data_IF_413410015666
#
_entry.id   IF_413410015666
#
_cell.length_a   1.000
_cell.length_b   1.000
_cell.length_c   1.000
_cell.angle_alpha   90.00
_cell.angle_beta   90.00
_cell.angle_gamma   90.00
#
_symmetry.space_group_name_H-M   'P 1'
#
loop_
_entity.id
_entity.type
_entity.pdbx_description
1 polymer ?
#
# COMPACT_ATOMS: atom_id res chain seq x y z
N UNK A 1 -1.74 8.15 -14.20
CA UNK A 1 -1.52 7.15 -13.37
C UNK A 1 -2.69 6.10 -13.46
N UNK A 2 -4.22 6.58 -13.00
CA UNK A 2 -5.32 5.82 -12.66
C UNK A 2 -5.44 5.55 -14.47
N UNK A 3 -5.34 6.04 -15.69
CA UNK A 3 -5.67 5.87 -17.32
C UNK A 3 -5.24 4.63 -17.92
N UNK A 4 -4.59 3.95 -17.62
CA UNK A 4 -3.68 3.32 -18.14
C UNK A 4 -3.47 1.29 -17.41
N UNK A 5 -4.45 1.69 -16.85
CA UNK A 5 -4.76 0.16 -15.82
C UNK A 5 -6.66 -0.79 -16.79
N UNK A 6 -5.40 -1.75 -17.59
CA UNK A 6 -6.27 -2.44 -18.29
C UNK A 6 -7.56 -2.90 -17.04
N UNK A 7 -8.45 -3.56 -17.19
CA UNK A 7 -9.79 -3.90 -16.48
C UNK A 7 -9.08 -5.20 -15.38
N UNK A 8 -8.40 -6.20 -16.75
CA UNK A 8 -7.22 -7.29 -15.61
C UNK A 8 -6.43 -7.37 -14.74
N UNK A 9 -5.77 -5.67 -14.98
CA UNK A 9 -4.73 -5.29 -14.16
C UNK A 9 -5.24 -5.02 -12.87
N UNK A 10 -6.90 -4.29 -12.69
CA UNK A 10 -7.41 -3.04 -11.96
C UNK A 10 -8.09 -5.12 -10.87
N UNK A 11 -8.46 -5.75 -11.38
CA UNK A 11 -8.83 -7.42 -10.76
C UNK A 11 -7.89 -7.76 -10.44
N UNK A 12 -6.95 -7.76 -10.96
CA UNK A 12 -5.85 -8.76 -10.55
C UNK A 12 -4.73 -8.16 -8.76
N UNK A 13 -5.13 -6.82 -8.73
CA UNK A 13 -4.68 -5.74 -8.03
C UNK A 13 -5.70 -5.61 -6.86
N UNK A 14 -6.93 -6.18 -6.88
CA UNK A 14 -8.02 -5.95 -6.22
C UNK A 14 -8.57 -4.57 -5.54
N UNK A 15 -8.00 -3.58 -7.34
CA UNK A 15 -8.17 -2.08 -6.85
C UNK A 15 -9.77 -1.74 -6.55
N UNK A 16 -10.74 -1.06 -6.06
CA UNK A 16 -11.69 -0.45 -6.08
C UNK A 16 -11.49 0.81 -5.49
N UNK A 17 -12.43 1.62 -5.99
CA UNK A 17 -12.65 3.19 -5.33
C UNK A 17 -12.98 3.01 -3.68
N UNK A 18 -12.29 3.69 -3.00
CA UNK A 18 -12.34 3.95 -1.87
C UNK A 18 -12.84 5.53 -1.44
N UNK A 19 -13.68 5.34 -0.39
CA UNK A 19 -14.20 6.79 -0.24
C UNK A 19 -13.23 7.24 1.27
N UNK A 20 -12.85 8.71 1.04
CA UNK A 20 -11.96 9.08 1.78
C UNK A 20 -11.93 8.32 3.56
N UNK A 21 -10.91 8.07 4.39
CA UNK A 21 -11.38 7.39 5.75
C UNK A 21 -9.69 8.27 6.40
N UNK A 22 -10.16 8.50 7.52
CA UNK A 22 -9.11 9.04 8.64
C UNK A 22 -9.20 8.10 9.87
N UNK A 23 -7.79 8.03 10.31
CA UNK A 23 -7.66 6.84 11.37
C UNK A 23 -6.74 7.77 12.62
N UNK A 24 -6.95 7.53 13.77
CA UNK A 24 -6.07 8.45 14.66
C UNK A 24 -5.76 7.22 15.48
N UNK A 25 -4.58 6.81 16.26
CA UNK A 25 -3.86 5.71 16.92
C UNK A 25 -4.78 4.72 16.19
N UNK A 26 -4.49 4.19 15.34
CA UNK A 26 -5.04 2.78 14.49
C UNK A 26 -3.78 1.71 14.82
N UNK A 27 -4.96 0.53 14.93
CA UNK A 27 -3.74 -0.88 15.34
C UNK A 27 -4.25 -1.72 13.96
N UNK A 28 -3.38 -2.56 13.35
CA UNK A 28 -3.39 -3.27 12.45
C UNK A 28 -3.61 -4.46 12.85
N UNK A 29 -4.13 -5.51 12.13
CA UNK A 29 -4.59 -7.39 12.67
C UNK A 29 -4.71 -7.82 11.04
N UNK A 30 -3.78 -8.79 11.27
CA UNK A 30 -3.56 -9.39 9.76
C UNK A 30 -4.53 -10.54 9.65
N UNK A 31 -5.86 -10.39 8.64
CA UNK A 31 -6.86 -11.30 8.64
C UNK A 31 -6.41 -12.61 7.93
N UNK A 32 -5.82 -12.60 6.17
CA UNK A 32 -5.15 -13.30 6.43
C UNK A 32 -3.31 -13.12 6.03
N UNK A 33 -3.09 -14.25 5.80
CA UNK A 33 -1.16 -14.07 6.08
C UNK A 33 -0.85 -14.63 4.75
N UNK A 34 -0.96 -14.61 3.71
CA UNK A 34 -0.95 -15.18 2.52
C UNK A 34 -0.37 -13.21 2.31
N UNK A 35 0.97 -13.50 1.76
CA UNK A 35 1.38 -12.39 1.05
C UNK A 35 1.34 -12.20 -0.65
N UNK A 36 0.93 -11.08 -0.93
CA UNK A 36 1.26 -10.93 -2.42
C UNK A 36 2.47 -9.88 -3.02
N UNK A 37 2.53 -9.88 -4.04
CA UNK A 37 4.09 -9.14 -4.12
C UNK A 37 3.69 -8.31 -5.56
N UNK A 38 3.79 -6.70 -5.40
CA UNK A 38 3.62 -5.75 -6.12
C UNK A 38 4.33 -4.44 -5.85
N UNK A 39 4.71 -3.93 -7.06
CA UNK A 39 5.41 -2.62 -6.97
C UNK A 39 4.92 -1.25 -5.68
N UNK A 40 5.43 -1.16 -5.21
CA UNK A 40 4.97 0.18 -4.03
C UNK A 40 6.07 1.16 -4.50
N UNK A 41 5.50 2.25 -4.21
CA UNK A 41 6.79 3.68 -4.42
C UNK A 41 6.28 4.43 -3.08
N UNK A 42 7.02 5.45 -2.73
CA UNK A 42 6.27 6.30 -2.00
C UNK A 42 6.78 7.85 -2.13
N UNK A 43 6.13 9.05 -1.43
CA UNK A 43 6.33 10.00 -1.86
C UNK A 43 7.50 10.63 -0.97
N UNK A 44 7.83 10.30 -0.11
CA UNK A 44 8.64 10.36 0.72
C UNK A 44 10.09 9.99 0.13
N UNK A 45 10.01 9.22 -1.00
CA UNK A 45 11.34 8.88 -1.51
C UNK A 45 10.94 8.89 -3.34
N UNK A 46 10.78 9.51 -3.25
CA UNK A 46 10.77 10.07 -5.04
C UNK A 46 11.62 9.64 -6.13
N UNK A 47 10.49 8.82 -7.29
CA UNK A 47 11.40 8.62 -8.37
C UNK A 47 11.88 7.01 -8.38
N UNK A 48 11.55 6.01 -7.38
CA UNK A 48 11.69 5.27 -7.60
C UNK A 48 10.87 4.19 -6.52
N UNK A 49 10.84 3.02 -7.14
CA UNK A 49 9.44 1.95 -6.71
C UNK A 49 10.87 0.78 -6.47
N UNK A 50 9.77 -0.26 -5.87
CA UNK A 50 10.34 -1.88 -5.30
C UNK A 50 9.21 -2.90 -5.15
N UNK A 51 9.30 -3.75 -5.42
CA UNK A 51 8.40 -5.00 -5.15
C UNK A 51 8.28 -5.53 -3.66
N UNK A 52 7.14 -5.03 -3.11
CA UNK A 52 7.13 -4.98 -1.46
C UNK A 52 6.31 -6.24 -1.71
N UNK A 53 6.44 -7.48 -0.09
CA UNK A 53 5.42 -8.37 -0.19
C UNK A 53 4.26 -7.97 1.17
N UNK A 54 3.30 -7.85 0.96
CA UNK A 54 2.11 -7.25 1.39
C UNK A 54 1.17 -8.48 1.96
N UNK A 55 0.61 -8.44 3.10
CA UNK A 55 -0.56 -9.35 3.45
C UNK A 55 -1.93 -8.94 3.02
N UNK A 56 -2.19 -9.85 2.41
CA UNK A 56 -3.73 -10.05 1.28
C UNK A 56 -4.98 -9.39 1.90
N UNK A 57 -5.06 -9.41 3.14
CA UNK A 57 -6.15 -8.49 4.19
C UNK A 57 -5.81 -8.37 5.63
N UNK A 58 -5.91 -7.38 5.80
CA UNK A 58 -6.02 -6.70 7.10
C UNK A 58 -7.62 -6.09 7.75
N UNK A 59 -7.30 -5.85 9.07
CA UNK A 59 -8.35 -5.21 9.64
C UNK A 59 -7.41 -4.23 10.25
N UNK A 60 -8.57 -2.56 10.29
CA UNK A 60 -7.47 -1.72 10.78
C UNK A 60 -8.63 -1.23 11.97
N UNK A 61 -8.23 -0.59 12.84
CA UNK A 61 -9.07 0.09 14.22
C UNK A 61 -8.58 1.06 14.82
N UNK A 62 -9.23 1.98 15.20
CA UNK A 62 -8.61 3.36 15.69
C UNK A 62 -9.79 4.57 16.07
N UNK A 63 -9.90 5.37 16.10
CA UNK A 63 -11.02 6.54 15.96
C UNK A 63 -10.76 7.23 15.32
N UNK A 64 -12.12 7.73 14.36
CA UNK A 64 -11.95 8.72 13.31
C UNK A 64 -11.48 10.04 13.90
N UNK A 65 -12.06 11.24 12.95
CA UNK A 65 -11.66 12.78 12.95
C UNK A 65 -12.65 13.57 14.22
N UNK A 66 -13.48 12.76 14.75
CA UNK A 66 -13.89 12.97 15.47
C UNK A 66 -14.43 12.40 17.07
N UNK A 67 -12.75 11.61 16.67
CA UNK A 67 -13.02 10.78 17.87
C UNK A 67 -13.52 9.49 18.16
N UNK A 68 -14.51 9.40 17.00
CA UNK A 68 -15.26 8.00 17.17
C UNK A 68 -14.59 6.70 17.15
N UNK A 69 -15.10 5.46 17.78
CA UNK A 69 -14.17 4.28 17.50
C UNK A 69 -14.43 3.63 15.92
N UNK A 70 -13.73 3.23 15.13
CA UNK A 70 -13.93 2.81 13.92
C UNK A 70 -13.30 1.53 13.80
N UNK A 71 -13.54 0.59 12.76
CA UNK A 71 -12.85 -0.73 12.55
C UNK A 71 -13.65 -0.84 10.75
N UNK A 72 -12.04 -1.61 9.99
CA UNK A 72 -12.38 -1.42 8.88
C UNK A 72 -11.36 -2.61 8.34
N UNK A 73 -11.92 -3.53 7.40
CA UNK A 73 -11.58 -4.77 6.95
C UNK A 73 -11.09 -4.43 5.45
N UNK A 74 -9.63 -4.28 5.27
CA UNK A 74 -9.46 -4.10 3.56
C UNK A 74 -8.49 -5.67 3.14
N UNK A 75 -8.96 -5.52 1.81
CA UNK A 75 -8.36 -6.80 1.19
C UNK A 75 -7.54 -5.70 -0.18
N UNK A 76 -6.52 -6.86 -0.66
CA UNK A 76 -5.81 -6.42 -2.18
C UNK A 76 -5.34 -5.11 -2.06
N UNK A 77 -5.18 -4.15 -2.97
CA UNK A 77 -4.84 -3.21 -3.08
C UNK A 77 -4.98 -1.98 -1.71
N UNK A 78 -5.97 -2.09 -1.26
CA UNK A 78 -6.67 -1.26 -0.25
C UNK A 78 -5.52 -1.56 1.28
N UNK A 79 -5.85 -3.40 1.47
CA UNK A 79 -4.92 -3.39 1.97
C UNK A 79 -3.56 -3.43 2.25
N UNK A 80 -3.09 -3.00 0.47
CA UNK A 80 -1.58 -2.76 0.85
C UNK A 80 -1.55 -1.33 1.45
N UNK A 81 -1.87 -0.37 0.54
CA UNK A 81 -1.99 0.78 1.21
C UNK A 81 -1.99 0.71 2.18
N UNK A 82 -2.56 0.39 3.31
CA UNK A 82 -3.46 0.44 4.93
C UNK A 82 -1.79 0.12 5.72
N UNK A 83 -1.50 -1.14 5.10
CA UNK A 83 -0.06 -1.99 5.55
C UNK A 83 1.44 -0.66 4.91
N UNK A 84 1.14 0.19 4.19
CA UNK A 84 2.43 1.33 4.03
C UNK A 84 2.28 2.12 5.12
N UNK A 85 0.85 3.06 5.12
CA UNK A 85 1.01 3.58 5.94
C UNK A 85 0.91 3.77 7.41
N UNK A 86 0.56 2.40 7.86
CA UNK A 86 0.72 2.04 8.92
C UNK A 86 2.34 2.00 9.37
N UNK A 87 3.26 1.25 8.44
CA UNK A 87 4.70 1.18 8.28
C UNK A 87 5.31 2.62 8.99
N UNK A 88 4.68 3.77 7.97
CA UNK A 88 5.04 4.84 8.66
C UNK A 88 4.78 5.46 9.86
N UNK A 89 3.57 5.07 10.80
CA UNK A 89 3.69 5.27 12.05
C UNK A 89 4.53 4.81 13.18
N UNK A 90 5.26 3.58 12.32
CA UNK A 90 6.57 2.68 13.48
C UNK A 90 7.60 3.40 12.78
N UNK A 91 7.74 4.48 11.64
CA UNK A 91 9.15 4.66 11.32
C UNK A 91 9.62 3.49 10.20
N UNK A 92 8.92 2.90 9.69
CA UNK A 92 9.44 2.17 8.85
C UNK A 92 8.51 2.36 7.44
N UNK A 93 9.84 2.44 6.49
CA UNK A 93 9.33 2.49 4.79
C UNK A 93 9.25 1.28 3.92
N UNK A 94 9.05 1.26 2.25
CA UNK A 94 9.19 0.61 1.76
C UNK A 94 9.98 -0.17 1.83
N UNK A 95 11.22 0.34 1.48
CA UNK A 95 12.79 0.40 1.36
C UNK A 95 13.61 -1.02 2.50
N UNK A 96 12.69 -0.67 3.32
CA UNK A 96 12.90 -1.75 4.57
C UNK A 96 12.29 -3.25 4.55
N UNK A 97 11.64 -3.04 3.00
CA UNK A 97 10.95 -4.54 3.22
C UNK A 97 10.55 -5.13 1.78
N UNK A 98 11.05 -4.41 0.84
CA UNK A 98 11.56 -4.55 -0.46
C UNK A 98 12.38 -5.56 -1.36
N UNK A 99 11.98 -6.64 -1.85
CA UNK A 99 13.22 -6.88 -2.85
C UNK A 99 14.31 -6.25 -3.70
N UNK A 100 15.30 -6.18 -2.87
CA UNK A 100 16.29 -4.83 -3.67
C UNK A 100 16.75 -5.34 -4.75
N UNK A 101 16.68 -6.51 -5.20
CA UNK A 101 17.03 -6.52 -7.07
C UNK A 101 15.56 -6.15 -7.50
N UNK A 102 14.57 -5.63 -7.34
CA UNK A 102 13.60 -5.23 -8.06
C UNK A 102 13.49 -3.28 -7.53
N UNK A 103 14.04 -2.77 -6.89
CA UNK A 103 14.71 -1.45 -6.70
C UNK A 103 15.16 -0.68 -8.23
N UNK A 104 13.81 0.39 -8.47
CA UNK A 104 14.51 0.75 -9.94
C UNK A 104 14.12 2.47 -9.85
N UNK A 105 14.38 3.32 -10.40
CA UNK A 105 14.48 4.57 -11.19
C UNK A 105 13.01 4.40 -11.89
N UNK A 106 11.79 5.10 -11.52
CA UNK A 106 10.98 5.12 -12.44
C UNK A 106 10.90 5.28 -13.87
N UNK A 107 11.73 6.64 -13.81
CA UNK A 107 12.47 7.22 -15.22
C UNK A 107 13.47 6.89 -15.84
N UNK A 108 13.63 6.06 -15.57
CA UNK A 108 14.81 4.43 -15.97
C UNK A 108 15.03 4.62 -17.91
N UNK A 109 13.27 4.69 -18.23
CA UNK A 109 13.51 4.99 -19.72
C UNK A 109 13.48 6.06 -20.22
N UNK A 110 12.89 6.95 -19.60
CA UNK A 110 13.81 8.59 -19.97
C UNK A 110 14.54 8.81 -19.73
N UNK A 111 15.69 8.31 -19.49
CA UNK A 111 16.85 8.49 -19.32
C UNK A 111 17.84 7.93 -20.07
N UNK A 112 17.78 6.98 -20.56
CA UNK A 112 18.51 5.93 -21.53
C UNK A 112 17.80 6.01 -23.06
N UNK A 113 17.14 6.67 -23.55
CA UNK A 113 17.29 6.98 -24.80
C UNK A 113 18.14 8.31 -25.17
#
# INVERSE_FOLDING_TARGET
MLEESSTASREVRGLAVQPLRIFVNPQLRVLDGRTVLFQEACESISGYSATVPRYLSVEVSGLNEKGEAVTWQASGWTARIVQHEMDHLDGVLYIDRMDSKTFININWHEHNQ
#
